data_IF_390996959332
#
_entry.id   IF_390996959332
#
_cell.length_a   1.000
_cell.length_b   1.000
_cell.length_c   1.000
_cell.angle_alpha   90.00
_cell.angle_beta   90.00
_cell.angle_gamma   90.00
#
_symmetry.space_group_name_H-M   'P 1'
#
loop_
_entity.id
_entity.type
_entity.pdbx_description
1 polymer ?
#
# COMPACT_ATOMS: atom_id res chain seq x y z
N UNK A 1 19.55 -16.66 15.09
CA UNK A 1 18.22 -15.82 14.27
C UNK A 1 18.84 -15.39 13.56
N UNK A 2 18.89 -15.61 11.58
CA UNK A 2 19.20 -15.02 10.21
C UNK A 2 18.03 -13.48 10.53
N UNK A 3 18.67 -12.39 10.69
CA UNK A 3 17.87 -11.50 10.61
C UNK A 3 17.88 -11.31 9.26
N UNK A 4 16.84 -11.92 9.10
CA UNK A 4 16.02 -11.69 7.45
C UNK A 4 16.23 -10.08 7.07
N UNK A 5 17.52 -9.55 6.04
CA UNK A 5 17.51 -8.14 5.51
C UNK A 5 16.60 -7.81 4.82
N UNK A 6 15.49 -7.04 4.87
CA UNK A 6 14.29 -6.45 3.68
C UNK A 6 15.24 -5.75 2.89
N UNK A 7 15.72 -6.39 1.54
CA UNK A 7 15.78 -5.70 0.65
C UNK A 7 14.90 -5.09 -0.19
N UNK A 8 15.13 -4.19 -0.89
CA UNK A 8 14.25 -3.45 -2.21
C UNK A 8 13.44 -4.69 -3.02
N UNK A 9 14.49 -6.02 -3.46
CA UNK A 9 14.18 -6.72 -4.49
C UNK A 9 13.64 -7.56 -3.54
N UNK A 10 13.47 -7.96 -2.12
CA UNK A 10 13.06 -8.95 -1.86
C UNK A 10 11.12 -8.58 -1.30
N UNK A 11 11.12 -7.42 -1.20
CA UNK A 11 10.10 -6.39 -0.81
C UNK A 11 9.32 -6.59 -1.97
N UNK A 12 9.98 -6.29 -3.28
CA UNK A 12 9.06 -6.00 -4.36
C UNK A 12 8.45 -7.30 -5.10
N UNK A 13 9.47 -8.23 -4.86
CA UNK A 13 9.37 -9.73 -5.33
C UNK A 13 7.97 -9.80 -4.42
N UNK A 14 8.08 -10.30 -3.39
CA UNK A 14 6.89 -9.75 -2.18
C UNK A 14 5.22 -9.36 -2.98
N UNK A 15 5.68 -8.09 -2.83
CA UNK A 15 4.53 -7.37 -4.20
C UNK A 15 3.64 -8.43 -5.24
N UNK A 16 4.92 -9.04 -6.16
CA UNK A 16 4.37 -9.28 -7.26
C UNK A 16 3.90 -10.88 -7.06
N UNK A 17 4.18 -11.63 -6.04
CA UNK A 17 3.83 -12.76 -6.08
C UNK A 17 2.85 -13.10 -4.47
N UNK A 18 2.64 -12.16 -3.90
CA UNK A 18 1.78 -13.00 -2.89
C UNK A 18 0.67 -11.54 -2.43
N UNK A 19 -0.72 -12.00 -2.99
CA UNK A 19 -1.63 -10.98 -2.52
C UNK A 19 -2.23 -10.41 -1.70
N UNK A 20 -1.72 -11.65 -0.58
CA UNK A 20 -1.94 -11.05 1.07
C UNK A 20 -0.53 -10.06 1.53
N UNK A 21 0.30 -10.07 1.12
CA UNK A 21 1.34 -9.05 1.08
C UNK A 21 1.12 -8.06 0.53
N UNK A 22 0.75 -7.41 -0.66
CA UNK A 22 -0.24 -6.41 -1.53
C UNK A 22 -1.64 -5.85 -0.56
N UNK A 23 -2.24 -5.91 0.18
CA UNK A 23 -3.35 -6.05 1.04
C UNK A 23 -2.53 -5.40 2.37
N UNK A 24 -1.70 -6.03 2.73
CA UNK A 24 -0.53 -5.79 4.00
C UNK A 24 0.09 -4.23 4.29
N UNK A 25 0.36 -4.58 2.91
CA UNK A 25 1.35 -2.99 2.27
C UNK A 25 -0.09 -1.69 2.13
N UNK A 26 -0.56 -1.95 1.54
CA UNK A 26 -1.65 -1.19 1.61
C UNK A 26 -2.06 -0.72 2.80
N UNK A 27 -3.05 -1.24 3.97
CA UNK A 27 -2.82 -0.99 5.25
C UNK A 27 -2.27 0.12 5.64
N UNK A 28 -0.67 -0.73 5.88
CA UNK A 28 0.30 -0.16 6.44
C UNK A 28 0.80 0.91 5.80
N UNK A 29 0.58 1.21 4.79
CA UNK A 29 0.86 2.61 3.90
C UNK A 29 0.02 3.85 4.56
N UNK A 30 -1.55 2.87 4.30
CA UNK A 30 -2.98 4.02 4.48
C UNK A 30 -2.55 4.61 6.39
N UNK A 31 -2.22 3.46 7.04
CA UNK A 31 -1.83 3.99 8.19
C UNK A 31 -0.46 4.66 8.64
N UNK A 32 0.21 5.17 8.06
CA UNK A 32 1.10 5.93 7.75
C UNK A 32 0.80 7.46 7.20
N UNK A 33 -0.50 7.69 6.69
CA UNK A 33 -0.98 8.65 6.31
C UNK A 33 -1.95 9.32 7.54
N UNK A 34 -1.26 10.58 7.24
CA UNK A 34 -2.04 11.83 8.56
C UNK A 34 -3.92 11.44 8.61
N UNK A 35 -4.13 11.85 9.88
CA UNK A 35 -5.35 11.82 10.13
C UNK A 35 -6.48 12.98 9.20
N UNK A 36 -5.50 14.02 8.99
CA UNK A 36 -5.75 15.14 8.37
C UNK A 36 -5.59 14.38 6.48
N UNK A 37 -4.96 14.08 6.18
CA UNK A 37 -5.06 13.45 4.61
C UNK A 37 -5.57 12.83 4.78
N UNK A 38 -6.47 11.34 5.36
CA UNK A 38 -7.47 10.86 5.72
C UNK A 38 -8.84 11.27 5.07
N UNK A 39 -8.98 12.36 6.06
CA UNK A 39 -10.08 13.08 5.37
C UNK A 39 -10.50 13.77 4.23
N UNK A 40 -9.29 14.28 3.64
CA UNK A 40 -9.29 15.04 2.24
C UNK A 40 -9.19 14.39 0.63
N UNK A 41 -8.64 13.06 1.15
CA UNK A 41 -8.47 12.07 -0.05
C UNK A 41 -7.11 12.57 -1.24
N UNK A 42 -6.05 13.60 -0.30
CA UNK A 42 -5.34 14.17 -0.41
C UNK A 42 -4.11 14.70 0.24
N UNK A 43 -2.80 13.92 0.04
CA UNK A 43 -1.54 14.56 0.70
C UNK A 43 -1.15 15.61 0.96
N UNK A 44 -1.77 16.56 1.57
CA UNK A 44 -1.67 17.83 2.13
C UNK A 44 0.16 17.84 2.78
N UNK A 45 0.38 16.63 3.10
CA UNK A 45 1.99 17.52 3.92
C UNK A 45 2.98 16.30 3.12
N UNK A 46 4.14 16.86 2.41
CA UNK A 46 4.93 16.18 1.78
C UNK A 46 6.32 15.52 2.39
N UNK A 47 5.81 14.94 3.45
CA UNK A 47 6.56 14.55 4.85
C UNK A 47 7.16 12.81 4.07
N UNK A 48 6.57 12.25 2.91
CA UNK A 48 6.77 11.15 2.45
C UNK A 48 5.98 9.98 3.11
N UNK A 49 5.19 10.21 3.81
CA UNK A 49 4.61 9.24 4.67
C UNK A 49 3.25 8.84 4.00
N UNK A 50 3.35 7.64 3.82
CA UNK A 50 2.37 7.24 3.02
C UNK A 50 2.15 7.12 1.63
N UNK A 51 0.96 7.20 0.80
CA UNK A 51 0.77 7.25 -0.28
C UNK A 51 1.46 8.75 -1.24
N UNK A 52 1.61 8.91 -2.41
CA UNK A 52 1.77 9.89 -3.24
C UNK A 52 0.77 10.12 -3.90
N UNK A 53 0.40 11.55 -4.06
CA UNK A 53 -0.40 12.20 -4.31
C UNK A 53 -1.40 11.44 -5.48
N UNK A 54 -0.70 11.12 -6.72
CA UNK A 54 -1.15 9.74 -7.71
C UNK A 54 -1.81 8.75 -7.25
N UNK A 55 -1.01 7.98 -6.19
CA UNK A 55 -1.48 6.38 -6.09
C UNK A 55 -2.77 6.73 -5.09
N UNK A 56 -2.95 8.07 -4.37
CA UNK A 56 -3.56 7.90 -3.11
C UNK A 56 -5.16 7.61 -3.12
N UNK A 57 -5.92 8.40 -4.10
CA UNK A 57 -7.11 8.34 -4.13
C UNK A 57 -7.85 6.53 -4.88
N UNK A 58 -6.90 6.43 -5.61
CA UNK A 58 -6.56 4.79 -6.21
C UNK A 58 -6.53 3.63 -4.30
N UNK A 59 -5.61 3.86 -3.92
CA UNK A 59 -4.91 3.30 -2.43
C UNK A 59 -5.71 3.42 -1.62
N UNK A 60 -5.94 4.41 -1.42
CA UNK A 60 -7.52 4.74 -0.48
C UNK A 60 -8.51 4.20 -0.53
N UNK A 61 -8.97 4.34 -1.53
CA UNK A 61 -10.48 3.26 -2.11
C UNK A 61 -10.23 2.19 -1.66
N UNK A 62 -8.94 1.23 -2.34
CA UNK A 62 -8.73 0.02 -1.56
C UNK A 62 -8.58 -0.34 -0.36
N UNK A 63 -7.83 0.70 0.82
CA UNK A 63 -7.74 0.37 2.11
C UNK A 63 -8.96 0.63 3.23
N UNK A 64 -9.71 1.31 2.77
CA UNK A 64 -11.65 1.56 2.56
C UNK A 64 -12.23 0.00 2.78
N UNK A 65 -11.82 -0.33 1.68
CA UNK A 65 -12.78 -1.61 1.40
C UNK A 65 -12.05 -3.07 1.88
N UNK A 66 -10.85 -3.37 2.16
CA UNK A 66 -10.32 -4.32 2.18
C UNK A 66 -10.78 -4.99 3.63
N UNK A 67 -10.93 -4.20 4.76
CA UNK A 67 -11.56 -4.80 6.44
C UNK A 67 -13.04 -5.38 6.05
N UNK A 68 -13.87 -5.08 4.94
CA UNK A 68 -15.08 -5.54 4.66
C UNK A 68 -14.97 -6.51 3.63
N UNK A 69 -13.84 -6.97 2.38
CA UNK A 69 -13.71 -8.37 2.43
C UNK A 69 -12.91 -8.95 2.46
N UNK A 70 -12.60 -9.08 3.84
CA UNK A 70 -11.64 -9.72 4.69
C UNK A 70 -10.19 -9.65 4.08
N UNK A 71 -9.66 -8.88 3.97
CA UNK A 71 -8.61 -8.41 3.42
C UNK A 71 -8.19 -8.94 1.61
N UNK A 72 -9.17 -9.26 0.91
CA UNK A 72 -8.97 -9.98 -0.27
C UNK A 72 -9.50 -8.68 -1.96
N UNK A 73 -8.65 -8.99 -2.37
CA UNK A 73 -8.60 -7.58 -3.86
C UNK A 73 -9.30 -8.66 -4.95
N UNK A 74 -9.96 -8.35 -5.75
CA UNK A 74 -10.05 -8.82 -7.43
C UNK A 74 -8.78 -8.80 -8.30
N UNK A 75 -8.52 -9.62 -9.21
CA UNK A 75 -7.47 -9.86 -9.70
C UNK A 75 -7.25 -8.41 -10.85
N UNK A 76 -8.03 -7.93 -10.75
CA UNK A 76 -8.11 -6.20 -11.45
C UNK A 76 -7.88 -4.96 -10.69
N UNK A 77 -7.92 -5.27 -9.44
CA UNK A 77 -7.31 -4.46 -8.13
C UNK A 77 -6.10 -4.88 -7.74
N UNK A 78 -5.46 -6.16 -8.07
CA UNK A 78 -4.03 -6.49 -7.82
C UNK A 78 -2.68 -5.89 -8.91
N UNK A 79 -3.50 -6.06 -10.17
CA UNK A 79 -3.01 -5.44 -11.32
C UNK A 79 -2.67 -4.15 -11.29
N UNK A 80 -3.97 -3.36 -11.00
CA UNK A 80 -3.59 -2.00 -10.68
C UNK A 80 -2.23 -1.52 -9.30
N UNK A 81 -2.64 -2.39 -7.96
CA UNK A 81 -2.05 -1.91 -6.62
C UNK A 81 -0.73 -2.79 -6.86
N UNK A 82 0.29 -3.21 -7.48
CA UNK A 82 1.15 -3.84 -7.57
C UNK A 82 1.98 -3.02 -8.09
N UNK A 83 2.07 -2.50 -9.60
CA UNK A 83 3.49 -1.33 -9.83
C UNK A 83 3.54 -0.19 -8.99
N UNK A 84 1.89 0.30 -8.73
CA UNK A 84 2.14 1.17 -7.55
C UNK A 84 2.86 0.88 -6.48
N UNK A 85 2.06 -0.42 -5.82
CA UNK A 85 3.34 -1.09 -4.79
C UNK A 85 4.91 -0.72 -5.08
N UNK A 86 5.26 -0.86 -6.10
CA UNK A 86 6.67 -1.42 -5.90
C UNK A 86 7.24 0.05 -5.41
N UNK A 87 7.06 0.97 -5.43
CA UNK A 87 7.58 2.62 -5.14
C UNK A 87 7.88 2.48 -3.18
N UNK A 88 6.96 1.53 -2.63
CA UNK A 88 7.02 1.87 -1.55
C UNK A 88 7.69 0.96 -0.63
N UNK A 89 8.99 0.52 -1.05
CA UNK A 89 10.38 -0.22 -0.51
C UNK A 89 10.91 0.11 0.32
N UNK A 90 10.73 1.39 1.12
CA UNK A 90 11.17 2.06 2.44
C UNK A 90 10.18 2.62 3.58
#
# INVERSE_FOLDING_TARGET
>A
MDTMIWTKETIQELIRTNDKAVAKAILALYARQTESERSTEHTQVENGMGFNRLDAPFLTSIAKALPRYGNHMTPRQLEKARPMLLKYWR
#
